data_IF_706531479937
#
_entry.id   IF_706531479937
#
_cell.length_a   1.000
_cell.length_b   1.000
_cell.length_c   1.000
_cell.angle_alpha   90.00
_cell.angle_beta   90.00
_cell.angle_gamma   90.00
#
_symmetry.space_group_name_H-M   'P 1'
#
loop_
_entity.id
_entity.type
_entity.pdbx_description
1 polymer ?
#
# COMPACT_ATOMS: atom_id res chain seq x y z
N UNK A 1 19.66 0.87 -9.09
CA UNK A 1 18.50 0.25 -8.62
C UNK A 1 17.55 -0.40 -8.86
N UNK A 2 17.36 -1.73 -8.72
CA UNK A 2 16.41 -2.53 -9.09
C UNK A 2 15.07 -2.40 -8.59
N UNK A 3 14.10 -2.77 -9.77
CA UNK A 3 12.68 -2.62 -8.62
C UNK A 3 12.27 -3.38 -7.75
N UNK A 4 11.36 -2.36 -6.60
CA UNK A 4 10.90 -3.31 -5.40
C UNK A 4 12.27 -3.30 -4.37
N UNK A 5 12.96 -2.24 -4.24
CA UNK A 5 13.93 -2.06 -2.68
C UNK A 5 13.50 -1.77 -1.75
N UNK A 6 13.89 -1.77 -0.70
CA UNK A 6 13.79 -1.90 0.74
C UNK A 6 13.70 -0.20 0.84
N UNK A 7 13.18 0.03 2.13
CA UNK A 7 13.63 1.69 2.73
C UNK A 7 14.63 1.46 3.54
N UNK A 8 15.76 -0.04 4.03
CA UNK A 8 17.00 -0.07 4.43
C UNK A 8 17.69 -0.28 3.58
N UNK A 9 17.41 -0.22 2.34
CA UNK A 9 18.17 -1.05 1.52
C UNK A 9 18.93 0.65 0.53
N UNK A 10 17.89 1.05 0.41
CA UNK A 10 17.44 2.28 -0.43
C UNK A 10 18.36 3.56 0.55
N UNK A 11 18.27 3.53 1.92
CA UNK A 11 18.97 4.09 3.35
C UNK A 11 20.61 3.49 2.52
N UNK A 12 21.01 2.75 2.59
CA UNK A 12 22.20 1.74 2.67
C UNK A 12 23.10 2.69 1.49
N UNK A 13 22.53 2.49 0.67
CA UNK A 13 22.92 2.79 -0.78
C UNK A 13 22.86 4.49 -1.03
N UNK A 14 21.86 5.27 -0.57
CA UNK A 14 21.87 6.52 -0.77
C UNK A 14 23.17 7.04 0.16
N UNK A 15 23.38 6.25 1.38
CA UNK A 15 24.46 6.86 2.43
C UNK A 15 23.36 7.72 3.94
N UNK A 16 22.03 7.61 3.77
CA UNK A 16 21.32 8.54 4.45
C UNK A 16 20.26 7.53 5.64
N UNK A 17 19.67 8.48 6.32
CA UNK A 17 19.28 7.54 7.63
C UNK A 17 17.91 6.72 7.25
N UNK A 18 17.64 5.88 7.82
CA UNK A 18 16.23 5.07 7.50
C UNK A 18 14.92 6.00 7.84
N UNK A 19 14.98 6.61 8.80
CA UNK A 19 13.66 7.61 9.18
C UNK A 19 13.42 8.49 8.29
N UNK A 20 14.67 9.31 7.63
CA UNK A 20 14.66 9.98 6.45
C UNK A 20 13.61 9.21 5.03
N UNK A 21 14.40 8.10 4.82
CA UNK A 21 13.81 7.21 3.49
C UNK A 21 12.75 7.05 4.02
N UNK A 22 12.35 6.96 4.96
CA UNK A 22 10.36 6.51 5.16
C UNK A 22 9.91 7.81 5.10
N UNK A 23 10.26 8.70 5.63
CA UNK A 23 9.46 10.00 5.28
C UNK A 23 9.30 10.36 4.06
N UNK A 24 10.62 10.48 2.84
CA UNK A 24 10.36 10.43 1.52
C UNK A 24 9.73 9.76 0.92
N UNK A 25 9.77 8.35 0.98
CA UNK A 25 8.89 7.16 0.89
C UNK A 25 7.47 7.57 0.76
N UNK A 26 7.21 7.93 2.07
CA UNK A 26 5.53 8.26 2.43
C UNK A 26 5.39 9.61 1.95
N UNK A 27 5.87 10.52 1.71
CA UNK A 27 5.52 11.57 0.92
C UNK A 27 4.98 11.42 -0.94
N UNK A 28 6.33 10.27 -1.51
CA UNK A 28 6.18 10.24 -2.35
C UNK A 28 5.18 8.68 -3.09
N UNK A 29 5.06 8.18 -1.88
CA UNK A 29 3.52 7.52 -2.82
C UNK A 29 2.20 8.40 -2.00
N UNK A 30 2.38 9.24 -1.11
CA UNK A 30 0.91 9.63 -1.29
C UNK A 30 0.89 10.71 -2.28
N UNK A 31 1.50 11.06 -2.82
CA UNK A 31 1.67 12.18 -3.95
C UNK A 31 1.64 11.30 -5.27
N UNK A 32 1.60 10.19 -5.29
CA UNK A 32 1.52 8.88 -6.44
C UNK A 32 -0.35 8.97 -6.09
N UNK A 33 -0.85 8.33 -5.17
CA UNK A 33 -1.81 8.24 -5.07
C UNK A 33 -3.07 9.42 -5.37
N UNK A 34 -2.53 10.63 -4.88
CA UNK A 34 -3.13 12.11 -5.05
C UNK A 34 -3.12 12.58 -6.53
N UNK A 35 -2.04 11.91 -7.17
CA UNK A 35 -2.21 12.18 -8.72
C UNK A 35 -2.82 11.56 -9.70
N UNK A 36 -2.92 9.95 -8.71
CA UNK A 36 -3.75 8.75 -10.09
C UNK A 36 -4.94 9.57 -10.44
N UNK A 37 -4.97 9.59 -11.73
CA UNK A 37 -6.23 9.71 -12.62
C UNK A 37 -7.19 8.78 -12.19
N UNK A 38 -8.69 9.32 -11.89
CA UNK A 38 -9.99 8.14 -11.71
C UNK A 38 -9.88 7.17 -13.01
N UNK A 39 -10.04 5.99 -13.04
CA UNK A 39 -10.23 5.05 -13.90
C UNK A 39 -11.60 5.25 -14.38
N UNK A 40 -12.06 5.49 -15.47
CA UNK A 40 -13.34 5.20 -15.97
C UNK A 40 -13.73 4.03 -16.69
N UNK A 41 -14.54 2.92 -15.97
CA UNK A 41 -14.61 1.65 -16.78
C UNK A 41 -15.72 1.57 -17.82
N UNK A 42 -15.74 1.16 -19.38
CA UNK A 42 -16.43 1.08 -19.73
C UNK A 42 -16.58 -0.53 -20.41
N UNK A 43 -17.37 -1.17 -21.34
CA UNK A 43 -17.62 -2.13 -21.56
C UNK A 43 -17.64 -3.41 -20.37
N UNK A 44 -17.24 -4.87 -21.00
CA UNK A 44 -16.55 -5.65 -20.64
C UNK A 44 -15.09 -5.10 -19.52
N UNK A 45 -14.86 -5.21 -18.34
CA UNK A 45 -13.48 -5.59 -17.51
C UNK A 45 -13.08 -6.37 -17.22
N UNK A 46 -11.42 -6.79 -17.48
CA UNK A 46 -10.86 -7.55 -16.32
C UNK A 46 -10.34 -6.84 -15.42
N UNK A 47 -10.43 -7.76 -13.77
CA UNK A 47 -9.68 -7.74 -12.95
C UNK A 47 -8.26 -8.30 -12.41
N UNK A 48 -7.61 -7.93 -12.19
CA UNK A 48 -6.59 -8.70 -11.68
C UNK A 48 -6.71 -9.21 -10.15
N UNK A 49 -6.68 -9.68 -9.54
CA UNK A 49 -6.69 -9.82 -8.19
C UNK A 49 -5.03 -9.87 -7.54
N UNK A 50 -4.57 -9.57 -6.52
CA UNK A 50 -2.96 -9.57 -5.48
C UNK A 50 -3.63 -9.63 -4.00
N UNK A 51 -3.43 -10.51 -3.26
CA UNK A 51 -3.65 -10.58 -2.06
C UNK A 51 -2.12 -10.17 -1.51
N UNK A 52 -2.03 -9.37 -0.81
CA UNK A 52 -0.93 -8.89 -0.01
C UNK A 52 -1.01 -9.01 1.50
N UNK A 53 -0.38 -10.00 2.44
CA UNK A 53 -0.12 -9.61 4.15
C UNK A 53 0.58 -8.80 4.74
N UNK A 54 -1.04 -7.62 4.88
CA UNK A 54 -0.51 -6.53 5.55
C UNK A 54 0.35 -7.35 6.96
N UNK A 55 1.42 -6.85 7.78
CA UNK A 55 2.19 -7.36 8.44
C UNK A 55 1.71 -6.24 9.54
N UNK A 56 1.20 -6.36 10.80
CA UNK A 56 1.49 -5.30 11.56
C UNK A 56 2.40 -5.32 12.46
N UNK A 57 3.61 -6.12 12.53
CA UNK A 57 4.79 -6.28 12.92
C UNK A 57 4.28 -7.19 14.29
N UNK A 58 3.96 -7.99 14.11
CA UNK A 58 3.84 -9.33 15.10
C UNK A 58 2.28 -8.74 16.07
N UNK A 59 1.37 -8.01 15.51
CA UNK A 59 0.28 -7.49 16.25
C UNK A 59 -0.81 -7.41 15.48
N UNK A 60 -1.26 -9.14 14.73
CA UNK A 60 -2.37 -9.26 13.63
C UNK A 60 -3.60 -8.39 13.93
N UNK A 61 -3.65 -9.08 15.67
CA UNK A 61 -5.63 -8.17 15.97
C UNK A 61 -5.48 -6.67 15.95
N UNK A 62 -4.44 -6.39 15.72
CA UNK A 62 -4.78 -4.42 15.51
C UNK A 62 -5.52 -4.69 14.10
N UNK A 63 -5.16 -5.67 12.79
CA UNK A 63 -5.85 -4.99 11.93
C UNK A 63 -7.24 -6.02 11.35
N UNK A 64 -7.43 -7.02 12.19
CA UNK A 64 -8.53 -7.69 12.21
C UNK A 64 -9.89 -7.01 11.60
N UNK A 65 -10.68 -6.92 10.35
CA UNK A 65 -11.42 -6.30 10.12
C UNK A 65 -12.78 -6.95 11.11
N UNK A 66 -13.55 -5.81 11.75
CA UNK A 66 -14.87 -6.15 12.71
C UNK A 66 -15.89 -6.79 11.50
N UNK A 67 -16.16 -8.04 11.13
CA UNK A 67 -17.68 -8.27 10.21
C UNK A 67 -18.80 -7.32 10.66
N UNK A 68 -19.19 -6.22 9.84
CA UNK A 68 -20.51 -5.36 10.34
C UNK A 68 -20.79 -6.57 9.33
N UNK A 69 -22.09 -7.43 10.06
CA UNK A 69 -23.20 -7.89 9.53
C UNK A 69 -24.09 -7.40 8.54
N UNK A 70 -24.05 -7.11 6.99
CA UNK A 70 -24.99 -5.89 6.66
C UNK A 70 -26.10 -7.28 6.35
N UNK A 71 -26.99 -7.14 7.12
CA UNK A 71 -28.46 -7.62 6.75
C UNK A 71 -28.75 -7.56 5.44
N UNK A 72 -29.62 -8.83 5.14
CA UNK A 72 -29.83 -9.05 3.92
C UNK A 72 -31.51 -8.17 4.15
N UNK A 73 -31.05 -7.10 3.38
CA UNK A 73 -32.85 -6.50 2.50
C UNK A 73 -33.04 -6.90 1.85
N UNK A 74 -34.09 -7.97 1.48
CA UNK A 74 -35.42 -7.75 0.80
C UNK A 74 -36.35 -7.04 0.53
#
# INVERSE_FOLDING_TARGET
>A
MGLNLSNSQIARELDLNISDVQEMARQLRQGVVTRKPQAKLHGEVECDEVYVLAGHKGHPEAVEKKTVKVGAAV
#
